data_IF_015500273732
#
_entry.id   IF_015500273732
#
_cell.length_a   1.000
_cell.length_b   1.000
_cell.length_c   1.000
_cell.angle_alpha   90.00
_cell.angle_beta   90.00
_cell.angle_gamma   90.00
#
_symmetry.space_group_name_H-M   'P 1'
#
loop_
_entity.id
_entity.type
_entity.pdbx_description
1 polymer ?
#
# COMPACT_ATOMS: atom_id res chain seq x y z
N UNK A 1 -25.02 -1.78 22.43
CA UNK A 1 -23.79 -1.27 22.10
C UNK A 1 -22.91 -2.22 21.12
N UNK A 2 -23.27 -2.52 19.87
CA UNK A 2 -22.99 -3.04 18.85
C UNK A 2 -22.19 -3.35 18.01
N UNK A 3 -22.11 -1.22 17.55
CA UNK A 3 -21.49 -1.09 16.33
C UNK A 3 -20.05 -0.87 16.42
N UNK A 4 -19.09 -1.19 17.32
CA UNK A 4 -17.69 -0.56 17.38
C UNK A 4 -17.09 -1.67 17.09
N UNK A 5 -16.78 -2.61 17.03
CA UNK A 5 -16.05 -3.87 16.56
C UNK A 5 -15.99 -3.74 14.72
N UNK A 6 -17.15 -4.15 14.51
CA UNK A 6 -17.30 -4.41 13.25
C UNK A 6 -16.73 -3.12 11.84
N UNK A 7 -17.04 -2.15 12.77
CA UNK A 7 -16.95 -0.69 11.86
C UNK A 7 -14.85 -0.72 11.60
N UNK A 8 -14.76 -1.12 12.93
CA UNK A 8 -12.93 -0.92 13.22
C UNK A 8 -12.12 -1.46 12.43
N UNK A 9 -12.46 -2.92 12.00
CA UNK A 9 -11.92 -4.21 11.09
C UNK A 9 -11.95 -3.29 9.97
N UNK A 10 -13.20 -2.94 9.63
CA UNK A 10 -13.60 -2.08 8.20
C UNK A 10 -12.82 -1.30 7.52
N UNK A 11 -12.37 -0.64 8.87
CA UNK A 11 -11.55 1.04 8.81
C UNK A 11 -9.82 0.37 8.29
N UNK A 12 -9.43 -1.05 9.43
CA UNK A 12 -8.50 -0.97 9.37
C UNK A 12 -7.72 -1.82 8.13
N UNK A 13 -9.19 -2.42 7.44
CA UNK A 13 -8.96 -3.10 6.03
C UNK A 13 -8.80 -1.66 4.99
N UNK A 14 -9.51 -0.85 4.81
CA UNK A 14 -10.02 0.25 4.06
C UNK A 14 -8.54 0.83 4.41
N UNK A 15 -7.92 1.29 5.36
CA UNK A 15 -6.53 1.91 5.67
C UNK A 15 -5.12 0.83 5.15
N UNK A 16 -5.17 -0.04 5.21
CA UNK A 16 -4.26 -0.90 5.00
C UNK A 16 -4.40 -1.27 3.00
N UNK A 17 -5.66 -1.09 2.58
CA UNK A 17 -5.83 -1.19 0.73
C UNK A 17 -5.40 0.15 0.05
N UNK A 18 -6.03 1.43 1.03
CA UNK A 18 -5.26 3.02 0.84
C UNK A 18 -3.86 2.76 1.25
N UNK A 19 -3.24 2.41 1.72
CA UNK A 19 -1.75 2.36 2.23
C UNK A 19 -0.97 1.24 1.02
N UNK A 20 -1.36 0.31 0.54
CA UNK A 20 -0.95 -0.18 -0.29
C UNK A 20 -0.93 0.65 -1.44
N UNK A 21 -1.94 0.43 -2.19
CA UNK A 21 -2.34 1.73 -3.44
C UNK A 21 -1.45 2.72 -3.80
N UNK A 22 -1.09 3.70 -2.49
CA UNK A 22 -0.11 4.67 -2.43
C UNK A 22 1.31 4.35 -2.38
N UNK A 23 1.72 3.22 -2.07
CA UNK A 23 2.78 2.61 -1.68
C UNK A 23 3.13 2.03 -3.18
N UNK A 24 2.16 1.52 -3.58
CA UNK A 24 2.70 0.58 -5.52
C UNK A 24 2.72 1.77 -6.21
N UNK A 25 1.39 2.94 -6.33
CA UNK A 25 1.38 3.74 -7.42
C UNK A 25 3.14 4.76 -7.18
N UNK A 26 3.34 5.27 -6.09
CA UNK A 26 4.13 6.36 -5.42
C UNK A 26 5.61 5.66 -5.88
N UNK A 27 5.63 4.72 -5.38
CA UNK A 27 7.22 3.73 -6.13
C UNK A 27 7.12 3.89 -7.39
N UNK A 28 6.62 2.38 -7.99
CA UNK A 28 6.45 2.49 -9.94
C UNK A 28 6.55 4.76 -10.44
N UNK A 29 5.25 5.25 -9.91
CA UNK A 29 5.86 6.61 -10.70
C UNK A 29 7.01 7.13 -10.12
N UNK A 30 7.24 6.92 -9.07
CA UNK A 30 8.94 7.77 -8.64
C UNK A 30 9.80 6.92 -9.43
N UNK A 31 9.76 5.58 -9.61
CA UNK A 31 11.09 4.94 -11.26
C UNK A 31 10.50 5.76 -12.18
N UNK A 32 9.45 5.98 -12.78
CA UNK A 32 9.21 6.29 -13.49
C UNK A 32 9.76 7.80 -14.09
N UNK A 33 9.49 8.89 -13.19
CA UNK A 33 9.65 10.05 -13.54
C UNK A 33 11.25 10.45 -13.02
N UNK A 34 12.50 9.43 -12.06
CA UNK A 34 13.42 9.40 -11.49
C UNK A 34 14.33 8.86 -12.09
N UNK A 35 14.12 7.69 -12.53
CA UNK A 35 15.28 6.39 -12.81
C UNK A 35 14.61 5.90 -14.38
N UNK A 36 13.85 6.72 -15.05
CA UNK A 36 13.31 5.98 -16.81
C UNK A 36 14.18 5.09 -17.22
N UNK A 37 15.18 6.04 -17.45
CA UNK A 37 16.40 5.32 -18.49
C UNK A 37 16.87 4.03 -18.10
N UNK A 38 17.53 4.42 -16.55
CA UNK A 38 18.02 3.30 -16.07
C UNK A 38 17.12 1.86 -15.90
N UNK A 39 16.07 2.45 -15.62
CA UNK A 39 14.93 0.87 -15.35
C UNK A 39 14.64 0.07 -16.99
N UNK A 40 14.70 1.58 -17.66
CA UNK A 40 14.70 0.95 -19.13
C UNK A 40 15.58 -0.38 -19.95
N UNK A 41 17.13 0.47 -19.33
CA UNK A 41 18.54 -0.26 -19.28
C UNK A 41 18.07 -1.85 -18.50
N UNK A 42 17.84 -1.57 -17.69
CA UNK A 42 17.86 -2.99 -16.86
C UNK A 42 16.36 -3.98 -16.97
N UNK A 43 15.73 -3.65 -17.60
CA UNK A 43 14.73 -4.30 -18.17
C UNK A 43 14.94 -4.52 -19.92
N UNK A 44 15.91 -4.02 -20.14
CA UNK A 44 16.01 -4.34 -21.60
C UNK A 44 15.26 -3.64 -22.97
N UNK A 45 14.50 -2.71 -22.17
CA UNK A 45 13.19 -2.40 -23.06
C UNK A 45 13.71 -1.19 -23.56
N UNK A 46 12.33 -0.67 -24.68
CA UNK A 46 13.43 0.97 -25.26
C UNK A 46 12.09 1.60 -23.84
N UNK A 47 13.07 3.23 -23.60
CA UNK A 47 12.70 3.72 -22.97
C UNK A 47 10.79 4.34 -23.02
N UNK A 48 10.56 4.02 -24.38
CA UNK A 48 8.61 4.29 -24.24
C UNK A 48 8.28 3.49 -23.92
N UNK A 49 8.94 2.35 -23.77
CA UNK A 49 7.72 1.20 -23.14
C UNK A 49 8.29 1.04 -21.73
N UNK A 50 8.95 1.59 -21.14
CA UNK A 50 8.77 1.54 -19.92
C UNK A 50 7.57 1.96 -18.82
N UNK A 51 6.43 3.04 -19.85
CA UNK A 51 5.29 2.78 -18.80
C UNK A 51 4.30 2.19 -18.96
N UNK A 52 4.53 1.28 -20.08
CA UNK A 52 3.25 0.12 -20.33
C UNK A 52 3.61 -1.02 -19.16
N UNK A 53 5.39 -1.28 -19.26
CA UNK A 53 5.93 -2.22 -17.84
C UNK A 53 4.96 -2.05 -16.86
N UNK A 54 5.63 -0.73 -16.16
CA UNK A 54 5.08 -0.25 -15.02
C UNK A 54 3.87 -0.03 -14.87
N UNK A 55 2.72 0.42 -15.66
CA UNK A 55 1.43 -0.30 -15.29
C UNK A 55 1.13 -1.54 -14.98
N UNK A 56 2.11 -2.61 -16.24
CA UNK A 56 1.44 -3.97 -16.15
C UNK A 56 1.85 -4.14 -14.75
N UNK A 57 2.80 -3.67 -14.29
CA UNK A 57 3.50 -4.16 -12.70
C UNK A 57 2.50 -3.33 -12.16
N UNK A 58 1.95 -2.46 -11.56
CA UNK A 58 1.22 -1.69 -10.75
C UNK A 58 -0.39 -2.39 -10.62
N UNK A 59 -0.60 -2.84 -12.03
CA UNK A 59 -1.80 -3.43 -12.14
C UNK A 59 -1.79 -4.88 -11.20
N UNK A 60 -0.54 -5.97 -11.47
CA UNK A 60 -0.61 -7.18 -10.69
C UNK A 60 -0.70 -7.14 -9.62
N UNK A 61 0.58 -6.22 -9.14
CA UNK A 61 1.26 -6.08 -8.09
C UNK A 61 -0.06 -5.27 -7.02
N UNK A 62 -0.53 -4.07 -7.61
CA UNK A 62 -1.40 -3.52 -6.72
C UNK A 62 -2.53 -4.43 -6.02
N UNK A 63 -3.05 -5.22 -7.20
CA UNK A 63 -4.19 -6.43 -6.70
C UNK A 63 -3.43 -7.17 -5.24
N UNK A 64 -2.00 -7.69 -5.59
CA UNK A 64 -1.74 -8.31 -4.20
C UNK A 64 -1.40 -8.27 -3.25
N UNK A 65 -0.30 -7.01 -3.10
CA UNK A 65 -0.19 -6.04 -1.98
C UNK A 65 -1.55 -5.29 -1.30
N UNK A 66 -2.41 -4.89 -1.42
CA UNK A 66 -3.93 -4.53 -1.23
C UNK A 66 -4.49 -5.74 -0.47
N UNK A 67 -4.38 -6.71 -1.16
CA UNK A 67 -4.88 -8.54 -0.27
C UNK A 67 -4.05 -8.21 0.76
N UNK A 68 -2.92 -8.35 0.58
CA UNK A 68 -1.94 -8.61 2.07
C UNK A 68 -2.07 -7.50 2.78
N UNK A 69 -1.82 -6.84 2.65
CA UNK A 69 -1.84 -5.16 3.56
C UNK A 69 -3.38 -5.27 4.15
N UNK A 70 -4.54 -5.32 3.57
CA UNK A 70 -6.25 -5.63 4.08
C UNK A 70 -5.82 -6.76 4.96
N UNK A 71 -5.18 -8.01 5.01
CA UNK A 71 -5.36 -8.62 5.93
C UNK A 71 -4.59 -8.41 6.99
N UNK A 72 -2.87 -8.09 6.78
CA UNK A 72 -2.42 -7.46 7.79
C UNK A 72 -2.56 -5.94 8.75
N UNK A 73 -3.01 -5.24 8.25
CA UNK A 73 -3.58 -4.05 8.82
C UNK A 73 -5.09 -4.88 9.47
N UNK A 74 -5.60 -5.60 8.98
CA UNK A 74 -6.76 -6.03 9.93
C UNK A 74 -6.24 -6.65 11.66
N UNK A 75 -6.01 -8.15 11.12
CA UNK A 75 -4.89 -8.28 12.10
C UNK A 75 -3.92 -7.81 13.17
N UNK A 76 -3.05 -6.47 12.63
CA UNK A 76 -2.15 -5.82 13.67
C UNK A 76 -3.21 -4.55 14.41
N UNK A 77 -3.97 -4.48 13.56
CA UNK A 77 -5.37 -3.00 14.00
C UNK A 77 -6.03 -3.25 15.04
N UNK A 78 -6.83 -4.89 15.02
CA UNK A 78 -7.34 -5.51 16.15
C UNK A 78 -6.58 -5.48 17.31
N UNK A 79 -4.89 -6.23 16.76
CA UNK A 79 -3.71 -6.04 18.44
C UNK A 79 -3.70 -4.55 18.90
N UNK A 80 -3.20 -3.89 18.19
CA UNK A 80 -3.01 -2.77 18.55
C UNK A 80 -4.08 -2.16 19.15
N UNK A 81 -5.72 -2.34 18.98
CA UNK A 81 -6.33 -1.30 19.18
C UNK A 81 -6.90 -2.28 20.95
N UNK A 82 -5.86 -3.92 21.48
CA UNK A 82 -6.04 -4.08 22.57
C UNK A 82 -5.47 -3.43 23.69
N UNK A 83 -4.00 -2.90 22.95
CA UNK A 83 -2.82 -1.73 23.60
C UNK A 83 -3.67 -0.68 24.49
N UNK A 84 -3.13 -0.72 25.93
CA UNK A 84 -3.71 0.91 26.16
C UNK A 84 -2.55 1.74 25.39
N UNK A 85 -2.72 2.75 24.97
CA UNK A 85 -1.73 3.71 24.08
C UNK A 85 -1.06 4.14 25.40
N UNK A 86 0.55 4.41 24.94
CA UNK A 86 1.42 4.84 25.93
C UNK A 86 1.25 6.53 26.19
N UNK A 87 0.51 6.68 27.42
CA UNK A 87 0.15 8.07 27.53
C UNK A 87 1.31 9.08 27.57
N UNK A 88 1.02 9.74 26.64
CA UNK A 88 2.25 10.77 26.84
C UNK A 88 1.76 12.22 25.49
N UNK A 89 0.01 12.13 25.85
CA UNK A 89 -0.42 12.93 24.77
C UNK A 89 -1.67 13.32 26.40
N UNK A 90 -1.56 13.98 27.39
CA UNK A 90 -2.50 14.65 28.31
C UNK A 90 -1.14 16.15 28.64
N UNK A 91 -1.29 16.84 28.03
CA UNK A 91 -0.91 18.17 28.44
C UNK A 91 -2.15 18.87 27.58
#
# INVERSE_FOLDING_TARGET
>A
MGHKKASANVAFAYAGLAGAFTNTLFVMSGIFILYKEAYAQALGVAGDAVIDVIMGIISFNGIVEAVVAAILTAGVGIALAQIKPVKGLKD
#
